data_IF_243582544411
#
_entry.id   IF_243582544411
#
_cell.length_a   1.000
_cell.length_b   1.000
_cell.length_c   1.000
_cell.angle_alpha   90.00
_cell.angle_beta   90.00
_cell.angle_gamma   90.00
#
_symmetry.space_group_name_H-M   'P 1'
#
loop_
_entity.id
_entity.type
_entity.pdbx_description
1 polymer ?
#
# COMPACT_ATOMS: atom_id res chain seq x y z
N UNK A 1 -32.14 42.16 -55.43
CA UNK A 1 -32.85 40.92 -54.84
C UNK A 1 -32.17 39.81 -55.53
N UNK A 2 -31.78 38.79 -54.51
CA UNK A 2 -31.70 37.44 -55.24
C UNK A 2 -30.90 37.25 -53.96
N UNK A 3 -31.53 36.05 -53.39
CA UNK A 3 -30.21 35.84 -52.51
C UNK A 3 -29.81 33.71 -52.98
N UNK A 4 -28.12 34.03 -53.02
CA UNK A 4 -27.62 32.47 -53.08
C UNK A 4 -27.44 32.04 -51.81
N UNK A 5 -28.31 30.90 -51.47
CA UNK A 5 -27.93 30.23 -50.34
C UNK A 5 -26.40 29.18 -50.06
N UNK A 6 -25.61 30.04 -49.27
CA UNK A 6 -24.76 29.50 -48.19
C UNK A 6 -24.81 27.66 -47.74
N UNK A 7 -24.90 26.70 -48.74
CA UNK A 7 -24.61 25.69 -48.28
C UNK A 7 -24.03 25.25 -47.07
N UNK A 8 -23.91 25.19 -45.75
CA UNK A 8 -23.60 24.25 -44.99
C UNK A 8 -23.48 23.31 -45.15
N UNK A 9 -22.58 22.48 -45.00
CA UNK A 9 -22.37 20.58 -45.19
C UNK A 9 -22.64 20.27 -43.54
N UNK A 10 -23.43 20.62 -43.23
CA UNK A 10 -23.83 19.59 -41.69
C UNK A 10 -23.65 18.07 -41.66
N UNK A 11 -22.47 17.95 -42.01
CA UNK A 11 -21.79 16.38 -42.17
C UNK A 11 -20.56 15.77 -41.54
N UNK A 12 -21.34 16.07 -40.32
CA UNK A 12 -19.98 14.97 -39.13
C UNK A 12 -20.99 14.11 -38.33
N UNK A 13 -21.74 12.90 -39.06
CA UNK A 13 -22.29 12.15 -38.39
C UNK A 13 -21.82 10.50 -38.60
N UNK A 14 -19.86 11.32 -38.78
CA UNK A 14 -19.56 9.71 -38.65
C UNK A 14 -18.55 9.40 -37.54
N UNK A 15 -19.27 8.29 -37.31
CA UNK A 15 -18.53 7.58 -36.08
C UNK A 15 -16.80 6.79 -36.86
N UNK A 16 -16.40 7.11 -37.97
CA UNK A 16 -15.23 6.96 -38.34
C UNK A 16 -14.11 8.25 -38.47
N UNK A 17 -14.70 9.20 -38.55
CA UNK A 17 -14.13 10.83 -38.21
C UNK A 17 -12.41 10.88 -37.63
N UNK A 18 -11.37 10.99 -38.83
CA UNK A 18 -9.92 10.81 -38.82
C UNK A 18 -9.75 11.77 -37.96
N UNK A 19 -8.80 11.74 -37.20
CA UNK A 19 -8.16 12.82 -36.23
C UNK A 19 -7.75 13.75 -37.18
N UNK A 20 -6.97 14.02 -38.34
CA UNK A 20 -7.13 15.40 -39.30
C UNK A 20 -8.42 15.94 -39.67
N UNK A 21 -9.45 15.23 -39.72
CA UNK A 21 -10.81 16.02 -40.35
C UNK A 21 -11.19 16.84 -39.28
N UNK A 22 -10.90 16.69 -38.22
CA UNK A 22 -11.35 17.04 -36.76
C UNK A 22 -10.35 18.43 -35.96
N UNK A 23 -8.98 18.39 -36.34
CA UNK A 23 -8.03 19.11 -36.16
C UNK A 23 -7.37 19.98 -38.08
N UNK A 24 -8.22 21.26 -37.73
CA UNK A 24 -8.25 22.15 -38.62
C UNK A 24 -7.31 23.49 -37.88
N UNK A 25 -6.48 23.75 -38.94
CA UNK A 25 -5.92 24.94 -38.62
C UNK A 25 -5.01 25.52 -37.30
N UNK A 26 -4.84 24.11 -36.34
CA UNK A 26 -4.28 24.08 -35.21
C UNK A 26 -5.39 24.64 -33.78
N UNK A 27 -7.06 23.68 -34.19
CA UNK A 27 -7.82 23.65 -33.83
C UNK A 27 -8.77 22.77 -33.25
N UNK A 28 -9.21 21.99 -32.64
CA UNK A 28 -10.31 20.45 -32.51
C UNK A 28 -11.63 21.43 -33.00
N UNK A 29 -12.19 21.21 -33.77
CA UNK A 29 -13.25 21.06 -33.96
C UNK A 29 -14.41 20.24 -33.70
N UNK A 30 -14.58 20.17 -32.08
CA UNK A 30 -15.70 19.50 -31.42
C UNK A 30 -17.17 19.73 -31.95
N UNK A 31 -17.94 18.80 -31.91
CA UNK A 31 -19.28 19.39 -31.58
C UNK A 31 -20.11 19.26 -30.62
N UNK A 32 -20.68 20.72 -30.09
CA UNK A 32 -21.52 20.46 -28.90
C UNK A 32 -22.13 19.64 -28.73
N UNK A 33 -21.79 18.75 -27.52
CA UNK A 33 -22.32 17.48 -26.77
C UNK A 33 -23.13 18.64 -25.09
N UNK A 34 -24.38 18.55 -25.05
CA UNK A 34 -24.73 18.52 -23.81
C UNK A 34 -24.60 18.14 -22.90
N UNK A 35 -24.20 17.17 -22.96
CA UNK A 35 -23.66 16.07 -21.86
C UNK A 35 -22.26 16.04 -20.88
N UNK A 36 -22.47 16.22 -19.87
CA UNK A 36 -21.08 16.91 -19.17
C UNK A 36 -20.15 15.92 -19.05
N UNK A 37 -19.99 14.75 -18.96
CA UNK A 37 -19.33 13.89 -19.28
C UNK A 37 -18.27 14.02 -20.55
N UNK A 38 -18.90 14.10 -21.48
CA UNK A 38 -18.48 14.36 -22.81
C UNK A 38 -17.64 15.95 -22.96
N UNK A 39 -18.51 16.69 -22.40
CA UNK A 39 -17.74 18.02 -22.48
C UNK A 39 -16.36 17.70 -21.42
N UNK A 40 -16.79 17.27 -20.59
CA UNK A 40 -15.50 17.35 -20.06
C UNK A 40 -14.07 16.75 -20.24
N UNK A 41 -14.49 15.59 -21.12
CA UNK A 41 -13.63 14.53 -21.87
C UNK A 41 -13.14 15.79 -22.91
N UNK A 42 -13.97 16.27 -23.93
CA UNK A 42 -13.40 17.52 -24.88
C UNK A 42 -12.66 18.43 -24.37
N UNK A 43 -12.60 18.71 -22.58
CA UNK A 43 -11.96 19.87 -22.24
C UNK A 43 -10.21 19.02 -22.10
N UNK A 44 -10.31 17.74 -21.90
CA UNK A 44 -9.18 17.16 -21.43
C UNK A 44 -8.08 16.83 -22.84
N UNK A 45 -9.03 16.45 -23.52
CA UNK A 45 -8.26 16.16 -25.07
C UNK A 45 -7.89 17.48 -25.73
N UNK A 46 -8.78 18.51 -25.46
CA UNK A 46 -8.25 20.44 -25.66
C UNK A 46 -7.01 20.25 -24.89
N UNK A 47 -6.97 20.11 -24.19
CA UNK A 47 -5.86 20.51 -23.07
C UNK A 47 -4.26 19.46 -23.69
N UNK A 48 -4.72 17.97 -24.33
CA UNK A 48 -3.50 17.49 -24.57
C UNK A 48 -3.18 18.17 -26.08
N UNK A 49 -1.50 18.17 -25.42
CA UNK A 49 -0.96 19.00 -27.34
C UNK A 49 -0.46 18.10 -28.09
N UNK A 50 -0.66 17.76 -29.18
CA UNK A 50 -0.62 17.29 -30.13
C UNK A 50 0.31 18.16 -31.11
N UNK A 51 1.62 17.03 -31.44
CA UNK A 51 2.65 17.68 -32.74
C UNK A 51 2.31 16.77 -33.52
N UNK A 52 1.81 17.60 -34.78
CA UNK A 52 1.85 16.88 -36.05
C UNK A 52 3.50 17.17 -36.91
N UNK A 53 3.48 16.00 -37.27
CA UNK A 53 4.88 16.22 -37.74
C UNK A 53 4.52 15.88 -39.26
N UNK A 54 4.94 16.73 -40.20
CA UNK A 54 4.50 16.40 -41.58
C UNK A 54 5.46 15.47 -42.19
N UNK A 55 4.55 14.93 -43.14
CA UNK A 55 5.04 13.50 -44.15
C UNK A 55 5.72 12.23 -43.63
N UNK A 56 5.04 12.38 -42.67
CA UNK A 56 5.68 11.11 -41.37
C UNK A 56 3.89 10.47 -41.54
N UNK A 57 4.18 8.99 -41.63
CA UNK A 57 2.39 7.90 -41.91
C UNK A 57 2.53 7.96 -40.16
N UNK A 58 0.81 7.82 -40.02
CA UNK A 58 0.40 7.73 -38.66
C UNK A 58 0.65 6.08 -38.44
N UNK A 59 1.17 5.56 -37.26
CA UNK A 59 1.33 4.54 -36.56
C UNK A 59 1.32 4.46 -35.13
N UNK A 60 0.55 2.92 -35.39
CA UNK A 60 -0.12 2.80 -33.86
C UNK A 60 1.30 2.21 -33.17
N UNK A 61 1.87 3.27 -32.18
CA UNK A 61 3.23 2.60 -30.87
C UNK A 61 2.51 1.78 -29.81
N UNK A 62 2.99 1.24 -29.47
CA UNK A 62 3.02 0.41 -27.73
C UNK A 62 3.61 1.34 -27.19
N UNK A 63 3.27 1.73 -25.75
CA UNK A 63 3.90 2.18 -24.56
C UNK A 63 4.71 1.35 -24.00
N UNK A 64 6.02 1.55 -23.85
CA UNK A 64 7.09 0.43 -23.21
C UNK A 64 7.78 0.76 -22.43
N UNK A 65 7.32 2.27 -21.50
CA UNK A 65 7.59 2.84 -20.78
C UNK A 65 7.31 4.35 -20.01
N UNK A 66 7.71 5.17 -19.53
CA UNK A 66 6.97 6.55 -18.98
C UNK A 66 7.46 7.40 -20.39
N UNK A 67 8.36 7.05 -20.93
CA UNK A 67 8.56 8.08 -22.33
C UNK A 67 8.92 7.06 -23.25
N UNK A 68 8.84 5.72 -23.34
CA UNK A 68 9.34 5.15 -24.60
C UNK A 68 8.42 4.21 -25.48
N UNK A 69 8.30 4.30 -26.64
CA UNK A 69 7.52 3.43 -27.56
C UNK A 69 7.90 2.71 -28.64
N UNK A 70 7.14 1.58 -28.62
CA UNK A 70 7.83 0.60 -29.80
C UNK A 70 6.64 -0.06 -30.45
N UNK A 71 7.09 -0.63 -31.49
CA UNK A 71 5.82 -1.35 -32.54
C UNK A 71 5.43 -2.65 -32.00
N UNK A 72 5.79 -3.52 -30.89
CA UNK A 72 5.16 -4.61 -30.27
C UNK A 72 4.94 -4.60 -29.15
N UNK A 73 3.60 -5.57 -28.82
CA UNK A 73 3.63 -5.37 -27.17
C UNK A 73 4.33 -5.87 -26.49
N UNK A 74 4.48 -5.48 -25.80
CA UNK A 74 6.01 -6.13 -24.65
C UNK A 74 4.68 -6.72 -23.36
N UNK A 75 4.40 -7.74 -22.83
CA UNK A 75 3.41 -7.50 -21.72
C UNK A 75 3.87 -7.13 -20.51
N UNK A 76 5.39 -7.65 -20.56
CA UNK A 76 6.22 -7.40 -19.01
C UNK A 76 5.85 -5.39 -18.81
N UNK A 77 6.40 -4.64 -20.10
CA UNK A 77 6.21 -3.22 -20.03
C UNK A 77 5.33 -2.70 -19.40
N UNK A 78 4.05 -3.32 -20.19
CA UNK A 78 2.57 -3.16 -20.14
C UNK A 78 2.24 -3.59 -18.23
N UNK A 79 2.47 -4.96 -18.06
CA UNK A 79 2.13 -4.99 -16.69
C UNK A 79 2.63 -3.69 -15.39
N UNK A 80 3.55 -3.65 -16.14
CA UNK A 80 4.93 -2.62 -15.30
C UNK A 80 3.94 -1.10 -15.00
N UNK A 81 3.52 -0.37 -16.38
CA UNK A 81 2.80 0.50 -16.58
C UNK A 81 1.71 0.39 -15.87
N UNK A 82 0.99 -0.96 -15.95
CA UNK A 82 -0.56 -0.99 -15.22
C UNK A 82 -0.99 -1.12 -13.49
N UNK A 83 0.07 -2.08 -13.76
CA UNK A 83 0.29 -2.39 -12.09
C UNK A 83 0.76 -1.05 -10.83
N UNK A 84 -0.52 -1.10 -10.32
CA UNK A 84 -0.01 0.05 -8.83
C UNK A 84 0.85 -1.04 -7.87
N UNK A 85 1.70 -0.07 -8.39
CA UNK A 85 2.66 -1.12 -7.34
C UNK A 85 2.62 -1.00 -5.75
N UNK A 86 2.07 -1.38 -5.17
CA UNK A 86 1.66 -1.54 -3.46
C UNK A 86 2.54 -1.76 -2.80
N UNK A 87 3.99 -1.27 -1.82
CA UNK A 87 5.01 -1.34 -1.27
C UNK A 87 4.21 -2.17 -0.26
N UNK A 88 4.28 -3.74 -0.18
CA UNK A 88 3.65 -4.92 0.29
C UNK A 88 4.48 -4.87 1.52
N UNK A 89 4.14 -5.04 3.07
CA UNK A 89 4.51 -4.57 3.79
C UNK A 89 4.27 -5.94 4.86
N UNK A 90 3.30 -7.04 3.97
CA UNK A 90 2.96 -8.10 4.68
C UNK A 90 3.87 -9.47 3.60
N UNK A 91 4.26 -9.42 2.82
CA UNK A 91 4.78 -10.27 1.81
C UNK A 91 6.06 -9.91 1.34
N UNK A 92 7.20 -10.05 1.96
CA UNK A 92 8.48 -10.03 2.49
C UNK A 92 9.40 -11.00 2.23
N UNK A 93 10.81 -11.31 1.56
CA UNK A 93 11.44 -12.78 1.72
C UNK A 93 12.09 -13.14 2.72
N UNK A 94 12.39 -11.66 4.02
CA UNK A 94 12.76 -12.19 5.30
C UNK A 94 11.50 -12.52 6.00
N UNK A 95 10.46 -12.46 6.05
CA UNK A 95 9.35 -12.81 6.73
C UNK A 95 8.92 -14.44 7.30
N UNK A 96 8.22 -14.50 8.29
CA UNK A 96 8.11 -15.69 8.27
C UNK A 96 6.84 -16.18 8.19
N UNK A 97 6.01 -17.28 7.78
CA UNK A 97 5.06 -17.97 6.77
C UNK A 97 3.94 -17.62 8.16
N UNK A 98 3.95 -17.99 9.61
CA UNK A 98 3.12 -17.77 10.32
C UNK A 98 3.00 -16.61 10.75
N UNK A 99 3.87 -15.66 10.77
CA UNK A 99 3.79 -14.23 11.36
C UNK A 99 3.14 -13.55 9.75
N UNK A 100 3.52 -13.42 9.22
CA UNK A 100 2.98 -13.14 7.63
C UNK A 100 1.38 -13.27 7.56
N UNK A 101 0.78 -14.40 8.13
CA UNK A 101 -0.37 -14.94 7.68
C UNK A 101 -1.35 -14.38 8.73
N UNK A 102 -1.02 -14.07 10.34
CA UNK A 102 -1.56 -13.69 11.05
C UNK A 102 -1.65 -11.69 11.02
N UNK A 103 -0.71 -11.63 10.54
CA UNK A 103 -0.50 -9.69 9.97
C UNK A 103 -1.31 -9.47 8.92
N UNK A 104 -1.15 -10.50 7.91
CA UNK A 104 -2.19 -10.10 6.66
C UNK A 104 -3.47 -10.20 7.38
N UNK A 105 -4.10 -10.84 8.35
CA UNK A 105 -5.38 -11.17 8.76
C UNK A 105 -5.93 -9.77 9.77
N UNK A 106 -4.82 -9.39 10.03
CA UNK A 106 -4.71 -8.09 11.09
C UNK A 106 -5.02 -6.63 10.35
N UNK A 107 -4.19 -7.03 9.36
CA UNK A 107 -4.64 -5.93 7.98
C UNK A 107 -6.02 -5.84 7.48
N UNK A 108 -6.46 -7.01 7.43
CA UNK A 108 -7.74 -7.55 6.69
C UNK A 108 -8.95 -6.85 7.79
N UNK A 109 -8.88 -6.71 8.83
CA UNK A 109 -9.84 -6.50 10.16
C UNK A 109 -9.92 -8.36 10.06
N UNK A 110 -9.80 -9.48 9.81
CA UNK A 110 -10.23 -10.48 9.61
C UNK A 110 -10.18 -11.45 10.96
N UNK A 111 -9.24 -11.01 12.11
CA UNK A 111 -9.34 -11.62 12.93
C UNK A 111 -10.27 -11.93 14.06
N UNK A 112 -11.09 -12.99 14.86
CA UNK A 112 -11.79 -12.93 15.77
C UNK A 112 -11.55 -12.15 17.15
N UNK A 113 -11.63 -11.05 17.12
CA UNK A 113 -12.25 -9.44 18.06
C UNK A 113 -12.97 -9.41 18.47
N UNK A 114 -13.29 -9.02 19.98
CA UNK A 114 -14.70 -9.25 20.35
C UNK A 114 -15.46 -8.95 19.68
N UNK A 115 -15.03 -7.26 19.44
CA UNK A 115 -16.36 -6.32 18.53
C UNK A 115 -16.58 -7.53 17.69
N UNK A 116 -16.02 -8.41 16.82
CA UNK A 116 -16.49 -9.37 15.56
C UNK A 116 -17.50 -10.28 16.38
N UNK A 117 -17.14 -10.71 17.64
CA UNK A 117 -17.56 -12.12 18.49
C UNK A 117 -18.69 -11.05 19.15
N UNK A 118 -19.49 -10.53 19.19
CA UNK A 118 -20.39 -9.36 19.67
C UNK A 118 -21.46 -10.07 18.99
N UNK A 119 -21.08 -9.83 17.55
CA UNK A 119 -22.39 -9.98 16.55
C UNK A 119 -23.10 -11.49 16.77
N UNK A 120 -21.97 -12.25 17.67
CA UNK A 120 -23.03 -13.47 18.18
C UNK A 120 -22.87 -13.85 19.35
N UNK A 121 -23.31 -12.60 19.76
CA UNK A 121 -23.93 -13.00 21.35
C UNK A 121 -22.68 -12.75 22.57
N UNK A 122 -21.64 -12.83 21.97
CA UNK A 122 -20.51 -13.08 23.38
C UNK A 122 -19.30 -11.28 23.08
N UNK A 123 -20.09 -10.70 23.90
CA UNK A 123 -19.33 -9.61 24.22
C UNK A 123 -18.24 -9.79 25.49
N UNK A 124 -17.13 -9.53 24.76
CA UNK A 124 -16.01 -9.58 25.86
C UNK A 124 -15.10 -7.75 25.84
N UNK A 125 -14.39 -8.02 26.65
CA UNK A 125 -13.97 -6.32 26.80
C UNK A 125 -12.37 -6.94 26.17
N UNK A 126 -11.78 -6.14 26.35
CA UNK A 126 -10.06 -5.98 26.02
C UNK A 126 -9.47 -7.36 26.97
N UNK A 127 -9.16 -8.09 26.90
CA UNK A 127 -8.24 -9.08 27.73
C UNK A 127 -7.16 -8.63 28.29
N UNK A 128 -6.33 -7.26 27.81
CA UNK A 128 -4.89 -6.55 28.32
C UNK A 128 -5.39 -5.68 29.32
N UNK A 129 -6.31 -5.11 28.77
CA UNK A 129 -6.68 -3.51 29.86
C UNK A 129 -8.02 -3.22 30.41
N UNK A 130 -8.79 -4.28 29.92
CA UNK A 130 -10.26 -4.41 30.77
C UNK A 130 -11.43 -3.46 29.77
N UNK A 131 -11.00 -2.43 28.61
CA UNK A 131 -11.90 -1.62 27.80
C UNK A 131 -12.68 -2.80 27.23
N UNK A 132 -14.07 -2.10 27.32
CA UNK A 132 -15.51 -2.76 26.47
C UNK A 132 -14.90 -3.04 25.07
N UNK A 133 -14.84 -2.48 24.37
CA UNK A 133 -14.40 -2.58 23.07
C UNK A 133 -13.28 -2.80 22.16
N UNK A 134 -13.29 -4.18 22.48
CA UNK A 134 -11.88 -4.67 22.05
C UNK A 134 -11.86 -4.65 20.17
N UNK A 135 -11.39 -3.65 19.52
CA UNK A 135 -11.36 -3.71 18.16
C UNK A 135 -9.92 -3.66 17.92
N UNK A 136 -9.54 -3.92 16.51
CA UNK A 136 -8.29 -4.47 16.11
C UNK A 136 -7.73 -3.12 16.37
N UNK A 137 -7.95 -1.98 16.42
CA UNK A 137 -6.47 -0.73 16.80
C UNK A 137 -6.36 -0.40 18.32
N UNK A 138 -7.42 -0.99 18.84
CA UNK A 138 -7.36 -1.09 20.11
C UNK A 138 -6.28 -2.35 20.96
N UNK A 139 -6.61 -3.68 20.03
CA UNK A 139 -5.58 -4.91 20.60
C UNK A 139 -4.39 -4.44 20.14
N UNK A 140 -3.79 -3.69 19.09
CA UNK A 140 -2.58 -3.61 18.49
C UNK A 140 -1.88 -2.30 18.66
N UNK A 141 -2.53 -1.04 18.87
CA UNK A 141 -1.66 0.24 18.85
C UNK A 141 -2.30 0.95 19.78
N UNK A 142 -3.51 0.65 20.39
CA UNK A 142 -4.35 1.51 21.60
C UNK A 142 -4.53 1.16 22.97
N UNK A 143 -4.43 0.28 23.08
CA UNK A 143 -4.18 -0.72 24.20
C UNK A 143 -3.37 -0.56 25.03
N UNK A 144 -3.15 -0.03 26.65
CA UNK A 144 -2.07 0.77 27.32
C UNK A 144 -0.50 -0.45 27.09
N UNK A 145 -1.87 -2.16 27.88
CA UNK A 145 -0.82 -3.31 27.34
C UNK A 145 0.14 -3.53 26.13
N UNK A 146 -0.62 -3.45 25.30
CA UNK A 146 -0.16 -3.66 23.86
C UNK A 146 1.23 -2.46 23.07
N UNK A 147 0.43 -1.45 23.47
CA UNK A 147 1.21 -0.11 23.14
C UNK A 147 2.61 0.08 24.02
N UNK A 148 2.62 -0.19 25.19
CA UNK A 148 3.77 -0.27 25.76
C UNK A 148 4.86 -1.30 25.76
N UNK A 149 4.54 -2.42 24.75
CA UNK A 149 4.80 -3.77 24.34
C UNK A 149 5.68 -3.14 22.79
N UNK A 150 4.52 -2.28 22.11
CA UNK A 150 5.21 -1.87 20.50
C UNK A 150 6.36 -0.95 20.69
N UNK A 151 6.27 0.06 21.41
CA UNK A 151 7.05 0.79 21.89
C UNK A 151 8.23 0.60 22.49
N UNK A 152 8.64 -0.43 23.58
CA UNK A 152 9.83 -1.35 23.60
C UNK A 152 10.23 -2.19 22.93
N UNK A 153 9.76 -3.16 21.70
CA UNK A 153 10.53 -3.73 21.09
C UNK A 153 10.48 -3.12 19.88
N UNK A 154 10.06 -2.21 19.31
CA UNK A 154 10.64 -0.90 17.59
C UNK A 154 11.50 -0.32 18.03
N UNK A 155 11.91 0.27 19.47
CA UNK A 155 12.59 0.89 19.80
C UNK A 155 13.08 2.76 18.96
N UNK A 156 13.95 2.77 18.42
CA UNK A 156 14.29 3.65 17.60
C UNK A 156 13.76 3.71 16.05
N UNK A 157 12.87 2.10 15.56
CA UNK A 157 13.44 2.29 14.06
C UNK A 157 12.31 2.74 13.45
N UNK A 158 11.84 4.28 14.10
CA UNK A 158 10.95 4.61 13.05
C UNK A 158 11.42 5.98 13.08
N UNK A 159 12.66 6.13 13.55
CA UNK A 159 12.85 7.59 14.10
C UNK A 159 12.30 8.89 14.75
N UNK A 160 11.10 8.35 14.57
CA UNK A 160 10.36 8.93 16.04
C UNK A 160 9.28 8.21 16.58
N UNK A 161 8.86 8.97 17.89
CA UNK A 161 7.69 8.19 18.65
C UNK A 161 6.74 7.43 17.96
N UNK A 162 6.39 6.08 18.07
CA UNK A 162 5.26 5.67 17.44
C UNK A 162 4.05 6.32 18.02
N UNK A 163 2.63 6.30 17.34
CA UNK A 163 1.89 6.19 17.50
C UNK A 163 0.54 5.55 17.73
N UNK A 164 -0.38 5.72 18.90
CA UNK A 164 -1.29 4.81 19.10
C UNK A 164 -2.23 4.31 18.33
N UNK A 165 -2.34 5.15 16.93
CA UNK A 165 -3.29 5.13 15.90
C UNK A 165 -2.99 3.89 14.83
N UNK A 166 -3.56 2.88 14.22
CA UNK A 166 -3.23 1.86 13.28
C UNK A 166 -3.08 1.87 12.45
N UNK A 167 -3.99 3.22 11.49
CA UNK A 167 -3.80 3.86 10.52
C UNK A 167 -2.65 4.91 10.36
N UNK A 168 -2.42 5.69 11.00
CA UNK A 168 -1.15 6.67 11.04
C UNK A 168 -0.10 5.47 11.21
N UNK A 169 0.30 4.74 11.36
CA UNK A 169 1.01 3.76 11.77
C UNK A 169 1.70 2.75 10.72
N UNK A 170 0.56 2.40 10.29
CA UNK A 170 0.23 1.43 8.65
C UNK A 170 0.76 2.92 7.76
N UNK A 171 0.27 4.03 7.58
CA UNK A 171 0.51 5.28 6.58
C UNK A 171 1.99 5.35 6.79
N UNK A 172 2.73 5.44 7.83
CA UNK A 172 3.70 5.53 8.16
C UNK A 172 5.09 4.48 7.74
N UNK A 173 4.83 3.17 7.74
CA UNK A 173 5.09 2.16 7.48
C UNK A 173 5.40 2.27 5.58
N UNK A 174 4.31 2.50 4.91
CA UNK A 174 4.05 2.52 3.43
C UNK A 174 4.45 3.78 3.09
N UNK A 175 4.43 5.25 3.64
CA UNK A 175 5.17 6.24 2.78
C UNK A 175 6.49 6.46 3.57
N UNK A 176 6.91 5.79 4.61
CA UNK A 176 8.12 6.41 4.93
C UNK A 176 9.26 6.39 4.13
N UNK A 177 9.87 6.74 4.30
CA UNK A 177 11.38 6.59 3.92
C UNK A 177 12.55 6.36 4.46
N UNK A 178 12.64 5.17 4.83
CA UNK A 178 13.75 4.13 5.08
C UNK A 178 14.39 3.18 4.57
N UNK A 179 15.75 3.53 4.86
CA UNK A 179 16.89 2.55 4.70
C UNK A 179 16.18 0.97 4.43
N UNK A 180 17.04 0.58 3.62
CA UNK A 180 16.73 -0.84 3.54
C UNK A 180 16.62 -1.66 4.79
N UNK A 181 17.80 -1.83 5.26
CA UNK A 181 17.83 -2.60 6.85
C UNK A 181 16.81 -2.49 8.09
N UNK A 182 16.49 -0.86 8.12
CA UNK A 182 15.63 -0.44 9.07
C UNK A 182 14.04 -1.20 8.34
N UNK A 183 14.03 -0.66 6.89
CA UNK A 183 12.51 -1.26 6.61
C UNK A 183 12.43 -3.15 6.59
N UNK A 184 13.43 -3.77 6.53
CA UNK A 184 13.50 -5.40 6.65
C UNK A 184 13.04 -5.41 8.25
N UNK A 185 13.93 -4.52 8.96
CA UNK A 185 13.59 -4.74 10.85
C UNK A 185 12.22 -4.52 10.63
N UNK A 186 11.95 -3.05 10.53
CA UNK A 186 10.65 -2.59 10.92
C UNK A 186 9.24 -3.64 10.46
N UNK A 187 9.30 -4.28 8.77
CA UNK A 187 8.64 -5.40 8.74
C UNK A 187 8.37 -6.46 9.89
N UNK A 188 9.84 -7.01 9.51
CA UNK A 188 9.91 -8.44 10.49
C UNK A 188 9.48 -7.82 12.18
N UNK A 189 9.60 -7.37 12.59
CA UNK A 189 9.25 -6.70 14.28
C UNK A 189 8.04 -6.32 14.36
N UNK A 190 7.61 -5.71 13.37
CA UNK A 190 5.99 -5.24 13.36
C UNK A 190 4.90 -6.83 13.56
N UNK A 191 5.21 -7.75 12.16
CA UNK A 191 4.93 -9.14 11.93
C UNK A 191 4.80 -10.10 13.49
N UNK A 192 5.86 -9.87 14.04
CA UNK A 192 6.38 -10.14 15.05
C UNK A 192 5.53 -10.27 16.38
N UNK A 193 5.43 -8.94 16.61
CA UNK A 193 4.53 -8.12 17.71
C UNK A 193 3.16 -8.37 17.37
N UNK A 194 2.63 -8.78 16.04
CA UNK A 194 1.23 -8.30 15.54
C UNK A 194 1.28 -10.27 16.10
N UNK A 195 1.66 -10.99 15.79
CA UNK A 195 1.61 -12.35 16.27
C UNK A 195 1.44 -12.73 17.73
N UNK A 196 2.63 -12.38 18.13
CA UNK A 196 2.80 -12.34 19.85
C UNK A 196 1.60 -12.02 20.67
N UNK A 197 1.19 -10.67 20.45
CA UNK A 197 0.16 -9.97 20.62
C UNK A 197 -1.28 -11.23 20.73
N UNK A 198 -1.71 -11.43 19.51
CA UNK A 198 -2.45 -12.22 18.81
C UNK A 198 -2.62 -13.46 19.76
N UNK A 199 -1.23 -13.80 19.79
CA UNK A 199 -1.37 -15.28 20.70
C UNK A 199 -1.18 -14.94 21.95
N UNK A 200 -0.81 -14.36 22.66
CA UNK A 200 -1.26 -14.15 24.31
C UNK A 200 -2.55 -13.38 24.46
N UNK A 201 -3.09 -12.71 23.63
CA UNK A 201 -4.42 -12.94 23.75
C UNK A 201 -5.45 -13.92 24.16
N UNK A 202 -5.34 -14.53 23.20
CA UNK A 202 -5.73 -16.27 22.94
C UNK A 202 -5.04 -17.04 24.06
N UNK A 203 -3.48 -17.11 24.87
CA UNK A 203 -3.39 -17.42 25.56
C UNK A 203 -4.30 -16.92 26.70
N UNK A 204 -4.16 -15.91 27.39
CA UNK A 204 -5.23 -15.36 28.25
C UNK A 204 -6.69 -15.85 28.38
N UNK A 205 -7.47 -15.97 26.87
CA UNK A 205 -8.93 -16.13 26.51
C UNK A 205 -8.92 -17.70 27.11
N UNK A 206 -8.11 -18.77 26.70
CA UNK A 206 -8.16 -19.97 26.87
C UNK A 206 -7.66 -21.04 28.16
N UNK A 207 -6.27 -20.25 28.38
CA UNK A 207 -5.21 -20.73 29.45
C UNK A 207 -5.58 -19.95 30.63
N UNK A 208 -6.27 -18.92 30.78
CA UNK A 208 -6.43 -18.07 31.85
C UNK A 208 -4.49 -17.41 32.07
N UNK A 209 -3.91 -17.33 31.22
CA UNK A 209 -2.37 -17.12 31.42
C UNK A 209 -2.34 -15.98 30.87
N UNK A 210 -1.92 -14.48 31.84
CA UNK A 210 -1.37 -13.48 31.49
C UNK A 210 0.08 -13.00 31.98
N UNK A 211 0.94 -12.66 30.32
CA UNK A 211 2.52 -12.20 31.17
C UNK A 211 2.81 -11.19 30.85
N UNK A 212 3.36 -10.52 31.70
CA UNK A 212 3.89 -9.24 31.44
C UNK A 212 4.57 -8.72 30.14
N UNK A 213 4.43 -7.32 30.12
CA UNK A 213 5.18 -6.78 28.84
C UNK A 213 6.35 -7.27 28.81
N UNK A 214 7.28 -7.57 29.61
CA UNK A 214 8.92 -7.52 29.72
C UNK A 214 9.08 -8.83 29.77
N UNK A 215 8.21 -10.12 29.98
CA UNK A 215 8.27 -11.22 29.37
C UNK A 215 7.84 -11.23 27.79
N UNK A 216 6.98 -10.63 27.09
CA UNK A 216 6.92 -11.01 25.70
C UNK A 216 7.36 -10.09 24.40
N UNK A 217 7.87 -9.15 25.58
CA UNK A 217 9.39 -8.23 24.51
C UNK A 217 10.54 -9.12 24.42
N UNK A 218 10.86 -9.68 25.63
CA UNK A 218 12.03 -10.69 25.43
C UNK A 218 11.72 -11.65 24.50
N UNK A 219 10.30 -12.18 24.32
CA UNK A 219 10.12 -13.43 23.42
C UNK A 219 10.17 -12.89 22.05
N UNK A 220 9.91 -11.83 21.93
CA UNK A 220 9.86 -10.51 20.79
C UNK A 220 11.35 -10.29 20.19
N UNK A 221 12.16 -9.57 21.01
CA UNK A 221 13.80 -9.72 20.77
C UNK A 221 14.74 -11.13 20.14
N UNK A 222 14.17 -12.06 21.33
CA UNK A 222 14.97 -13.32 20.90
C UNK A 222 13.80 -13.97 19.44
N UNK A 223 12.94 -13.50 18.94
CA UNK A 223 12.33 -14.13 17.91
C UNK A 223 12.77 -13.35 16.60
N UNK A 224 12.99 -11.95 16.64
CA UNK A 224 13.11 -11.24 15.40
C UNK A 224 15.06 -11.54 15.35
N UNK A 225 15.93 -11.70 16.36
CA UNK A 225 17.51 -12.19 16.73
C UNK A 225 17.56 -13.71 15.82
N UNK A 226 16.93 -14.21 16.02
CA UNK A 226 16.67 -15.47 15.80
C UNK A 226 16.55 -15.76 14.06
N UNK A 227 15.51 -14.87 13.80
CA UNK A 227 15.32 -14.55 12.69
C UNK A 227 16.48 -13.95 11.88
N UNK A 228 16.71 -13.04 12.35
CA UNK A 228 17.85 -12.07 11.67
C UNK A 228 19.14 -13.17 11.38
N UNK A 229 19.77 -14.12 12.22
CA UNK A 229 20.61 -14.88 11.87
C UNK A 229 20.33 -16.18 11.26
N UNK A 230 18.69 -16.80 11.15
CA UNK A 230 18.30 -17.71 10.26
C UNK A 230 18.41 -16.99 8.55
N UNK A 231 18.67 -15.89 8.68
CA UNK A 231 18.41 -15.63 7.18
C UNK A 231 19.63 -15.51 6.37
N UNK A 232 21.17 -16.01 7.02
CA UNK A 232 22.59 -15.54 7.08
C UNK A 232 23.24 -14.59 6.27
N UNK A 233 22.56 -13.31 7.17
CA UNK A 233 22.76 -12.12 7.18
C UNK A 233 24.40 -11.54 6.28
N UNK A 234 24.98 -12.69 6.94
CA UNK A 234 26.55 -12.22 6.86
C UNK A 234 27.17 -12.75 5.66
N UNK A 235 26.55 -13.47 5.21
CA UNK A 235 26.97 -13.95 3.41
C UNK A 235 26.00 -13.32 2.77
N UNK A 236 25.40 -12.60 2.72
CA UNK A 236 24.88 -11.83 2.28
C UNK A 236 24.99 -10.11 2.22
N UNK A 237 25.51 -9.52 1.27
CA UNK A 237 25.65 -8.48 1.37
C UNK A 237 25.11 -7.49 1.62
N UNK A 238 23.56 -7.72 0.92
CA UNK A 238 21.92 -6.75 1.08
C UNK A 238 21.74 -6.68 2.43
N UNK A 239 21.98 -8.04 3.25
CA UNK A 239 21.51 -7.67 4.68
C UNK A 239 22.94 -7.45 5.58
N UNK A 240 23.72 -7.10 5.23
CA UNK A 240 24.93 -7.11 6.21
C UNK A 240 24.88 -6.15 6.98
N UNK A 241 25.27 -5.98 8.20
CA UNK A 241 24.40 -5.04 9.17
C UNK A 241 23.43 -5.30 10.01
N UNK A 242 22.68 -6.05 9.60
CA UNK A 242 20.91 -5.55 9.83
C UNK A 242 20.63 -6.55 11.79
N UNK A 243 21.98 -7.08 12.14
CA UNK A 243 22.18 -7.68 13.32
C UNK A 243 22.19 -6.30 14.48
N UNK A 244 23.32 -5.39 13.35
CA UNK A 244 23.76 -4.06 14.30
C UNK A 244 23.04 -3.54 14.04
N UNK A 245 22.33 -3.25 13.09
CA UNK A 245 21.31 -2.38 13.13
C UNK A 245 20.12 -2.43 14.28
N UNK A 246 19.74 -3.67 14.54
CA UNK A 246 19.07 -4.12 15.64
C UNK A 246 19.30 -3.88 17.20
N UNK A 247 20.29 -4.11 16.81
CA UNK A 247 20.89 -3.48 18.11
C UNK A 247 21.04 -1.82 18.65
N UNK A 248 21.17 -1.00 17.52
CA UNK A 248 21.89 -0.04 17.82
C UNK A 248 19.86 0.69 17.67
N UNK A 249 19.18 0.15 17.29
CA UNK A 249 17.66 0.69 17.55
C UNK A 249 17.02 0.89 18.66
N UNK A 250 17.80 -0.30 19.88
CA UNK A 250 17.92 -0.86 21.38
C UNK A 250 18.47 -0.42 22.35
N UNK A 251 19.82 0.34 21.96
CA UNK A 251 20.41 0.73 23.19
C UNK A 251 19.95 2.22 23.40
N UNK A 252 19.48 2.15 25.17
CA UNK A 252 18.91 3.55 25.54
C UNK A 252 19.40 2.45 26.85
#
# INVERSE_FOLDING_TARGET
MKKSKKSHPNSFKNKNAKICEVFLDGDRRFRRCRDQRIQNLILDIRAFPVSLVENVRDGVQWRNGEDTYGERFVSKATWDLTRYRKQNVVWFPQGVPRFVFITWLAIRNRLSTSHRTSQWGHPQGCLFCGEPDETRDHIFFACPYTFTLWIKVVGNLFGQEPDPDWDTTMAHLLTGSFDRLTFILLRLVLQVTIYYIWRERNDRKHNNSARPVNHVSKLIDKTVRNRITSTGYALKPRLQGLMRRWFEAHIL
#
